data_IF_799071588161
#
_entry.id   IF_799071588161
#
_cell.length_a   1.000
_cell.length_b   1.000
_cell.length_c   1.000
_cell.angle_alpha   90.00
_cell.angle_beta   90.00
_cell.angle_gamma   90.00
#
_symmetry.space_group_name_H-M   'P 1'
#
loop_
_entity.id
_entity.type
_entity.pdbx_description
1 polymer ?
#
# COMPACT_ATOMS: atom_id res chain seq x y z
N UNK A 1 -12.28 16.66 -10.95
CA UNK A 1 -13.65 16.29 -11.20
C UNK A 1 -13.26 14.68 -10.22
N UNK A 2 -14.23 14.45 -10.01
CA UNK A 2 -14.14 12.99 -9.05
C UNK A 2 -14.29 12.06 -10.46
N UNK A 3 -13.36 11.13 -10.55
CA UNK A 3 -13.18 9.98 -11.01
C UNK A 3 -14.65 8.99 -10.97
N UNK A 4 -15.41 9.48 -12.06
CA UNK A 4 -16.37 8.62 -12.21
C UNK A 4 -16.32 6.77 -12.36
N UNK A 5 -16.85 6.47 -11.16
CA UNK A 5 -16.67 5.21 -11.72
C UNK A 5 -17.11 4.82 -13.55
N UNK A 6 -16.63 3.94 -14.12
CA UNK A 6 -16.80 3.44 -15.20
C UNK A 6 -17.67 2.06 -15.45
N UNK A 7 -18.91 2.56 -15.65
CA UNK A 7 -20.14 1.83 -15.20
C UNK A 7 -20.28 0.81 -16.50
N UNK A 8 -19.15 0.41 -17.35
CA UNK A 8 -19.44 -0.79 -18.09
C UNK A 8 -20.09 -1.84 -18.30
N UNK A 9 -21.06 -1.89 -19.06
CA UNK A 9 -21.42 -3.44 -19.17
C UNK A 9 -20.62 -4.41 -19.94
N UNK A 10 -21.16 -5.51 -20.07
CA UNK A 10 -20.10 -6.35 -20.53
C UNK A 10 -20.24 -6.01 -22.07
N UNK A 11 -21.36 -5.74 -23.09
CA UNK A 11 -21.19 -5.27 -24.24
C UNK A 11 -19.87 -4.14 -24.13
N UNK A 12 -20.45 -3.36 -23.28
CA UNK A 12 -19.75 -2.10 -23.42
C UNK A 12 -17.95 -2.38 -23.54
N UNK A 13 -17.92 -3.08 -22.79
CA UNK A 13 -16.05 -3.88 -22.74
C UNK A 13 -16.16 -4.93 -24.46
N UNK A 14 -16.87 -5.48 -24.70
CA UNK A 14 -16.79 -6.14 -25.86
C UNK A 14 -16.20 -5.19 -27.15
N UNK A 15 -17.38 -4.62 -27.28
CA UNK A 15 -17.39 -3.07 -28.17
C UNK A 15 -16.19 -2.47 -28.28
N UNK A 16 -15.27 -1.98 -26.91
CA UNK A 16 -14.49 -1.27 -26.79
C UNK A 16 -12.81 -1.62 -27.06
N UNK A 17 -13.44 -3.20 -27.16
CA UNK A 17 -11.90 -4.19 -26.99
C UNK A 17 -11.89 -4.03 -28.25
N UNK A 18 -13.11 -4.24 -29.37
CA UNK A 18 -13.31 -4.51 -30.87
C UNK A 18 -12.52 -2.95 -31.35
N UNK A 19 -13.28 -1.61 -31.01
CA UNK A 19 -13.05 -0.65 -31.28
C UNK A 19 -11.42 -0.01 -31.15
N UNK A 20 -10.88 -0.60 -29.89
CA UNK A 20 -9.71 0.02 -29.56
C UNK A 20 -7.98 -1.48 -30.33
N UNK A 21 -8.98 -1.90 -30.85
CA UNK A 21 -7.87 -3.40 -31.38
C UNK A 21 -7.02 -4.14 -30.21
N UNK A 22 -7.94 -4.64 -28.74
CA UNK A 22 -7.42 -5.24 -27.84
C UNK A 22 -7.33 -6.82 -28.61
N UNK A 23 -5.72 -6.82 -28.70
CA UNK A 23 -6.12 -8.81 -28.79
C UNK A 23 -5.45 -9.50 -27.56
N UNK A 24 -5.02 -8.63 -26.74
CA UNK A 24 -4.70 -9.89 -25.43
C UNK A 24 -5.66 -8.73 -23.84
N UNK A 25 -6.03 -9.91 -23.43
CA UNK A 25 -6.41 -9.08 -21.85
C UNK A 25 -5.90 -9.73 -20.61
N UNK A 26 -5.30 -8.91 -19.69
CA UNK A 26 -4.52 -8.91 -18.52
C UNK A 26 -5.64 -9.52 -17.77
N UNK A 27 -6.08 -10.60 -17.20
CA UNK A 27 -7.06 -10.94 -15.87
C UNK A 27 -6.00 -10.94 -14.74
N UNK A 28 -5.92 -9.60 -13.97
CA UNK A 28 -5.17 -9.24 -12.99
C UNK A 28 -5.62 -9.77 -11.43
N UNK A 29 -4.67 -9.95 -10.14
CA UNK A 29 -4.98 -9.79 -9.13
C UNK A 29 -3.82 -10.34 -8.14
N UNK A 30 -4.31 -9.65 -6.93
CA UNK A 30 -3.46 -9.80 -6.07
C UNK A 30 -3.26 -10.99 -5.25
N UNK A 31 -1.93 -11.25 -4.75
CA UNK A 31 -2.02 -12.38 -3.65
C UNK A 31 -1.95 -11.88 -2.49
N UNK A 32 -2.11 -12.53 -1.39
CA UNK A 32 -1.68 -11.83 0.25
C UNK A 32 -0.81 -11.29 0.55
N UNK A 33 0.23 -11.30 -0.05
CA UNK A 33 1.82 -10.48 0.06
C UNK A 33 1.81 -9.23 -0.86
N UNK A 34 1.47 -9.00 -1.72
CA UNK A 34 0.71 -7.73 -2.27
C UNK A 34 1.25 -7.84 -3.30
N UNK A 35 1.88 -8.95 -4.13
CA UNK A 35 2.67 -9.33 -5.42
C UNK A 35 1.53 -9.52 -6.37
N UNK A 36 1.44 -8.54 -7.56
CA UNK A 36 0.28 -8.72 -8.36
C UNK A 36 0.71 -9.56 -9.11
N UNK A 37 -0.55 -10.72 -9.91
CA UNK A 37 -0.58 -12.07 -10.48
C UNK A 37 -1.32 -11.58 -11.91
N UNK A 38 -1.12 -12.46 -12.55
CA UNK A 38 -2.04 -12.22 -14.14
C UNK A 38 -2.01 -13.43 -14.99
N UNK A 39 -3.65 -13.75 -15.36
CA UNK A 39 -3.64 -14.70 -16.62
C UNK A 39 -3.89 -13.78 -17.88
N UNK A 40 -3.29 -13.89 -18.94
CA UNK A 40 -3.39 -13.41 -20.25
C UNK A 40 -4.44 -14.10 -21.29
N UNK A 41 -5.20 -13.49 -21.70
CA UNK A 41 -6.41 -14.37 -22.47
C UNK A 41 -6.55 -13.42 -24.19
N UNK A 42 -6.43 -13.95 -24.69
CA UNK A 42 -7.04 -13.12 -26.17
C UNK A 42 -8.26 -12.65 -26.15
N UNK A 43 -8.06 -11.63 -27.11
CA UNK A 43 -9.57 -11.12 -27.15
C UNK A 43 -10.84 -12.28 -27.45
N UNK A 44 -10.74 -12.90 -28.41
CA UNK A 44 -11.36 -14.06 -28.78
C UNK A 44 -11.72 -15.16 -27.38
N UNK A 45 -11.51 -15.08 -26.35
CA UNK A 45 -11.86 -15.58 -24.83
C UNK A 45 -12.36 -14.24 -24.03
N UNK A 46 -12.53 -13.32 -24.16
CA UNK A 46 -13.13 -12.46 -23.73
C UNK A 46 -14.59 -12.83 -23.03
N UNK A 47 -15.31 -13.34 -23.86
CA UNK A 47 -16.72 -13.66 -23.61
C UNK A 47 -16.52 -14.77 -22.59
N UNK A 48 -15.50 -15.63 -22.10
CA UNK A 48 -15.65 -16.29 -21.13
C UNK A 48 -15.06 -16.18 -19.59
N UNK A 49 -14.43 -15.22 -19.99
CA UNK A 49 -14.00 -14.10 -18.82
C UNK A 49 -14.90 -13.74 -18.08
N UNK A 50 -15.77 -12.66 -18.86
CA UNK A 50 -16.88 -12.19 -18.88
C UNK A 50 -17.82 -12.66 -18.28
N UNK A 51 -18.05 -13.89 -18.68
CA UNK A 51 -19.13 -14.97 -17.87
C UNK A 51 -18.61 -15.51 -16.52
N UNK A 52 -17.47 -14.91 -16.05
CA UNK A 52 -16.60 -15.21 -14.53
C UNK A 52 -15.82 -16.93 -15.06
N UNK A 53 -15.80 -17.64 -15.94
CA UNK A 53 -15.25 -18.97 -16.28
C UNK A 53 -13.93 -18.97 -16.37
N UNK A 54 -13.46 -18.46 -16.03
CA UNK A 54 -11.83 -18.02 -16.16
C UNK A 54 -11.35 -19.07 -15.24
N UNK A 55 -10.83 -20.00 -15.00
CA UNK A 55 -10.05 -21.12 -13.71
C UNK A 55 -8.85 -20.97 -13.63
N UNK A 56 -7.74 -21.12 -12.97
CA UNK A 56 -6.90 -20.76 -12.60
C UNK A 56 -6.53 -22.00 -11.61
N UNK A 57 -5.15 -22.20 -11.38
CA UNK A 57 -4.56 -23.32 -10.59
C UNK A 57 -4.29 -22.65 -9.36
N UNK A 58 -5.22 -22.34 -8.21
CA UNK A 58 -4.58 -21.33 -7.05
C UNK A 58 -3.66 -22.11 -6.01
N UNK A 59 -3.45 -23.54 -6.13
CA UNK A 59 -2.04 -24.24 -5.47
C UNK A 59 -0.80 -23.69 -5.89
N UNK A 60 -0.55 -23.20 -7.05
CA UNK A 60 0.94 -22.48 -7.14
C UNK A 60 1.21 -20.88 -6.60
N UNK A 61 0.04 -20.64 -5.83
CA UNK A 61 0.38 -19.32 -5.15
C UNK A 61 0.48 -19.08 -4.02
N UNK A 62 1.67 -18.83 -3.39
CA UNK A 62 1.64 -19.10 -1.61
C UNK A 62 0.45 -18.45 -1.00
N UNK A 63 0.33 -18.91 -0.05
CA UNK A 63 -0.90 -18.67 1.03
C UNK A 63 -2.10 -18.74 0.50
N UNK A 64 -2.48 -19.38 -0.83
CA UNK A 64 -3.69 -19.89 -1.29
C UNK A 64 -4.51 -20.75 -1.04
N UNK A 65 -4.91 -21.38 -1.77
CA UNK A 65 -5.08 -23.20 -1.32
C UNK A 65 -3.90 -24.55 -1.44
N UNK A 66 -4.50 -25.76 -1.28
CA UNK A 66 -3.66 -26.38 -0.88
C UNK A 66 -4.27 -27.50 -2.38
N UNK A 67 -3.22 -28.39 -2.53
CA UNK A 67 -3.95 -28.98 -4.00
C UNK A 67 -4.77 -29.82 -4.54
N UNK A 68 -5.48 -30.03 -3.14
CA UNK A 68 -6.98 -30.91 -2.87
C UNK A 68 -7.72 -30.02 -3.52
N UNK A 69 -7.43 -28.55 -3.34
CA UNK A 69 -8.85 -27.89 -3.73
C UNK A 69 -8.33 -26.34 -4.77
N UNK A 70 -7.59 -26.80 -5.74
CA UNK A 70 -6.33 -26.04 -6.11
C UNK A 70 -7.70 -25.02 -7.42
N UNK A 71 -8.81 -25.24 -7.49
CA UNK A 71 -9.37 -24.85 -8.62
C UNK A 71 -10.00 -23.48 -8.05
N UNK A 72 -9.56 -22.49 -9.19
CA UNK A 72 -10.05 -20.96 -8.21
C UNK A 72 -10.68 -20.48 -9.39
N UNK A 73 -11.43 -19.32 -8.95
CA UNK A 73 -11.77 -18.63 -10.61
C UNK A 73 -11.71 -17.09 -10.89
N UNK A 74 -11.42 -16.81 -11.74
CA UNK A 74 -11.18 -15.00 -11.77
C UNK A 74 -12.51 -14.34 -12.40
N UNK A 75 -13.12 -13.16 -11.43
CA UNK A 75 -14.48 -12.51 -11.47
C UNK A 75 -13.68 -11.05 -11.98
N UNK A 76 -13.61 -11.03 -13.23
CA UNK A 76 -13.44 -9.25 -13.74
C UNK A 76 -14.32 -8.23 -13.01
N UNK A 77 -13.70 -7.45 -12.68
CA UNK A 77 -14.43 -5.89 -12.16
C UNK A 77 -14.16 -4.91 -13.37
N UNK A 78 -15.37 -5.02 -13.96
CA UNK A 78 -15.72 -4.60 -15.30
C UNK A 78 -15.06 -2.51 -15.24
N UNK A 79 -15.59 -2.05 -14.12
CA UNK A 79 -15.14 -0.60 -13.92
C UNK A 79 -13.92 -0.55 -13.85
N UNK A 80 -13.01 -1.61 -13.69
CA UNK A 80 -11.38 -1.48 -13.77
C UNK A 80 -11.27 -1.67 -15.59
N UNK A 81 -11.37 -1.95 -16.59
CA UNK A 81 -11.00 -1.97 -17.94
C UNK A 81 -10.10 -0.31 -18.32
N UNK A 82 -8.73 -1.07 -18.19
CA UNK A 82 -7.72 -0.41 -18.80
C UNK A 82 -6.95 -0.77 -20.06
N UNK A 83 -6.48 0.41 -21.24
CA UNK A 83 -5.55 -0.03 -21.93
C UNK A 83 -4.59 0.02 -21.72
N UNK A 84 -3.00 -0.59 -21.87
CA UNK A 84 -2.00 -0.13 -21.31
C UNK A 84 -1.07 0.90 -22.30
N UNK A 85 -0.80 2.12 -22.38
CA UNK A 85 -0.22 2.88 -22.58
C UNK A 85 1.36 2.56 -23.44
N UNK A 86 1.97 1.71 -22.62
CA UNK A 86 3.39 1.48 -22.82
C UNK A 86 3.16 0.45 -23.87
N UNK A 87 2.09 -0.26 -24.50
CA UNK A 87 2.10 -1.21 -25.54
C UNK A 87 1.87 -1.11 -26.88
N UNK A 88 2.23 -1.79 -27.73
CA UNK A 88 1.74 -1.28 -29.36
C UNK A 88 0.75 -0.67 -29.41
N UNK A 89 0.90 0.06 -30.48
CA UNK A 89 -0.36 0.69 -31.31
C UNK A 89 -1.19 -0.05 -31.85
N UNK A 90 -1.00 -1.59 -32.53
CA UNK A 90 -1.63 -2.50 -32.98
C UNK A 90 -1.21 -3.98 -31.99
N UNK A 91 -2.34 -4.26 -31.74
CA UNK A 91 -2.69 -5.20 -31.37
C UNK A 91 -2.32 -5.21 -29.47
N UNK A 92 -3.11 -3.94 -28.90
CA UNK A 92 -3.13 -3.35 -27.48
C UNK A 92 -3.34 -4.43 -26.53
N UNK A 93 -3.10 -4.17 -26.01
CA UNK A 93 -2.87 -4.69 -24.08
C UNK A 93 -3.98 -3.70 -23.40
N UNK A 94 -4.86 -5.03 -22.57
CA UNK A 94 -5.32 -4.12 -21.81
C UNK A 94 -5.71 -5.16 -20.69
N UNK A 95 -6.26 -4.64 -19.47
CA UNK A 95 -6.41 -5.27 -18.17
C UNK A 95 -7.40 -5.15 -17.66
N UNK A 96 -7.99 -6.16 -16.96
CA UNK A 96 -9.47 -6.26 -15.83
C UNK A 96 -8.74 -6.73 -14.45
N UNK A 97 -9.00 -5.84 -13.35
CA UNK A 97 -9.03 -6.20 -12.41
C UNK A 97 -9.77 -7.44 -11.94
N UNK A 98 -9.49 -8.38 -10.88
CA UNK A 98 -10.56 -9.29 -10.81
C UNK A 98 -10.24 -9.82 -9.73
N UNK A 99 -11.59 -10.36 -9.27
CA UNK A 99 -11.93 -11.12 -7.70
C UNK A 99 -11.83 -11.94 -7.67
N UNK A 100 -11.04 -13.00 -7.02
CA UNK A 100 -11.35 -14.32 -6.52
C UNK A 100 -11.87 -14.91 -5.96
N UNK A 101 -12.42 -15.94 -6.69
CA UNK A 101 -14.09 -16.87 -6.34
C UNK A 101 -13.71 -18.66 -6.39
N UNK A 102 -13.97 -19.15 -5.44
CA UNK A 102 -14.31 -20.62 -5.35
C UNK A 102 -15.18 -21.18 -6.27
N UNK A 103 -15.18 -22.55 -6.71
CA UNK A 103 -16.05 -23.57 -8.16
C UNK A 103 -17.45 -23.03 -7.74
N UNK A 104 -17.74 -23.01 -6.40
CA UNK A 104 -19.46 -22.93 -5.99
C UNK A 104 -19.85 -21.37 -6.03
N UNK A 105 -19.23 -20.18 -6.49
CA UNK A 105 -19.35 -18.64 -6.68
C UNK A 105 -19.43 -18.14 -5.38
N UNK A 106 -18.85 -18.85 -4.36
CA UNK A 106 -18.38 -18.05 -3.32
C UNK A 106 -17.14 -17.17 -3.04
N UNK A 107 -16.54 -15.86 -2.51
CA UNK A 107 -15.85 -15.16 -2.75
C UNK A 107 -14.41 -16.31 -1.91
N UNK A 108 -13.69 -16.09 -2.46
CA UNK A 108 -12.61 -16.96 -1.83
C UNK A 108 -11.75 -15.95 -0.96
N UNK A 109 -11.82 -16.65 0.47
CA UNK A 109 -11.17 -15.94 1.65
C UNK A 109 -9.99 -15.45 1.95
N UNK A 110 -8.92 -15.94 1.07
CA UNK A 110 -7.69 -15.33 0.53
C UNK A 110 -7.51 -14.44 -0.05
N UNK A 111 -8.30 -14.05 -0.75
CA UNK A 111 -8.20 -12.65 -2.09
C UNK A 111 -7.99 -11.20 -0.81
N UNK A 112 -7.06 -10.83 -1.32
CA UNK A 112 -6.71 -9.57 -0.26
C UNK A 112 -7.89 -8.21 -0.77
N UNK A 113 -8.47 -8.32 -2.14
CA UNK A 113 -9.54 -7.42 -2.62
C UNK A 113 -10.27 -8.02 -1.56
N UNK A 114 -10.95 -9.00 -1.56
CA UNK A 114 -12.46 -9.36 -0.99
C UNK A 114 -12.19 -8.82 0.80
N UNK A 115 -10.77 -8.88 0.84
CA UNK A 115 -10.61 -8.87 2.81
C UNK A 115 -11.12 -7.23 2.89
N UNK A 116 -10.57 -6.38 1.70
CA UNK A 116 -11.11 -4.81 1.83
C UNK A 116 -12.52 -4.64 1.22
N UNK A 117 -12.99 -5.31 0.61
CA UNK A 117 -14.79 -4.92 0.05
C UNK A 117 -15.42 -5.56 1.37
N UNK A 118 -15.44 -6.39 2.62
CA UNK A 118 -15.75 -6.95 3.64
C UNK A 118 -15.46 -5.64 4.62
N UNK A 119 -14.22 -5.15 4.54
CA UNK A 119 -14.04 -3.58 5.50
C UNK A 119 -15.23 -2.36 4.78
N UNK A 120 -15.14 -2.55 3.82
CA UNK A 120 -15.89 -1.15 3.00
C UNK A 120 -16.93 -1.42 3.15
N UNK A 121 -17.90 -2.73 3.23
CA UNK A 121 -19.24 -3.04 3.71
C UNK A 121 -19.21 -3.26 4.75
N UNK A 122 -18.83 -2.90 5.94
CA UNK A 122 -18.93 -2.05 7.43
C UNK A 122 -18.95 -1.17 7.57
N UNK A 123 -18.14 -0.27 7.09
CA UNK A 123 -18.19 0.96 7.00
C UNK A 123 -19.60 1.69 6.45
N UNK A 124 -19.70 1.02 5.27
CA UNK A 124 -21.25 1.03 4.20
C UNK A 124 -22.54 1.14 5.44
N UNK A 125 -22.64 -0.15 6.21
CA UNK A 125 -23.62 -0.16 7.31
C UNK A 125 -23.57 0.68 8.42
N UNK A 126 -22.15 1.05 9.04
CA UNK A 126 -22.10 2.72 9.61
C UNK A 126 -22.28 4.11 9.00
N UNK A 127 -22.77 4.09 7.53
CA UNK A 127 -23.31 4.65 6.80
C UNK A 127 -22.05 6.08 6.56
N UNK A 128 -20.58 4.93 6.32
CA UNK A 128 -19.84 6.24 6.11
C UNK A 128 -19.08 5.62 4.75
N UNK A 129 -18.06 6.37 3.61
CA UNK A 129 -17.80 6.18 2.78
C UNK A 129 -15.87 6.26 3.10
N UNK A 130 -14.98 5.45 2.69
CA UNK A 130 -13.75 5.72 3.70
C UNK A 130 -13.14 5.75 2.11
N UNK A 131 -12.64 6.97 2.26
CA UNK A 131 -11.51 7.92 1.24
C UNK A 131 -10.31 7.61 1.68
N UNK A 132 -8.95 7.19 0.37
CA UNK A 132 -7.78 7.01 1.09
C UNK A 132 -7.27 8.26 -0.14
N UNK A 133 -6.04 8.72 0.44
CA UNK A 133 -4.67 9.35 -0.82
C UNK A 133 -3.68 8.55 -0.07
N UNK A 134 -2.96 8.19 -0.95
CA UNK A 134 -1.74 7.17 -0.60
C UNK A 134 -0.68 8.18 -0.96
N UNK A 135 0.93 8.32 -0.11
CA UNK A 135 1.88 8.95 -0.59
C UNK A 135 3.00 7.79 -1.23
N UNK A 136 3.39 7.57 -1.97
CA UNK A 136 4.13 6.28 -2.18
C UNK A 136 5.43 6.58 -3.13
N UNK A 137 6.51 6.57 -1.85
CA UNK A 137 7.60 6.30 -2.88
C UNK A 137 8.72 5.50 -3.27
N UNK A 138 9.52 5.66 -4.21
CA UNK A 138 10.41 4.69 -4.66
C UNK A 138 11.45 4.87 -4.86
N UNK A 139 12.43 3.87 -5.40
CA UNK A 139 14.15 4.45 -5.49
C UNK A 139 13.86 3.98 -7.38
N UNK A 140 15.17 4.73 -7.15
CA UNK A 140 15.79 4.37 -8.88
C UNK A 140 16.75 4.08 -9.42
N UNK A 141 17.32 3.13 -9.35
CA UNK A 141 18.86 2.52 -9.78
C UNK A 141 19.44 1.89 -10.74
N UNK A 142 20.49 2.24 -11.82
CA UNK A 142 21.37 1.88 -12.54
C UNK A 142 21.11 -0.31 -12.70
N UNK A 143 20.84 -0.52 -13.85
CA UNK A 143 21.17 -1.81 -13.91
C UNK A 143 22.63 -1.82 -14.14
N UNK A 144 23.33 -3.41 -13.92
CA UNK A 144 24.53 -3.71 -14.21
C UNK A 144 24.38 -3.82 -15.99
N UNK A 145 25.69 -4.36 -16.47
CA UNK A 145 26.00 -5.09 -18.03
C UNK A 145 24.90 -5.84 -18.01
N UNK A 146 24.60 -6.88 -17.66
CA UNK A 146 23.69 -8.36 -17.42
C UNK A 146 22.20 -7.72 -17.19
N UNK A 147 21.89 -6.72 -17.28
CA UNK A 147 20.15 -6.20 -16.85
C UNK A 147 20.25 -6.94 -15.51
N UNK A 148 20.81 -6.70 -14.76
CA UNK A 148 20.32 -7.31 -13.49
C UNK A 148 20.28 -5.31 -12.08
N UNK A 149 19.60 -5.91 -11.64
CA UNK A 149 19.28 -4.56 -10.77
C UNK A 149 20.48 -4.57 -9.49
N UNK A 150 20.99 -2.84 -9.19
CA UNK A 150 21.65 -2.77 -8.51
C UNK A 150 21.01 -2.02 -7.11
N UNK A 151 22.10 -1.24 -6.63
CA UNK A 151 21.99 0.24 -5.40
C UNK A 151 22.32 1.47 -6.18
N UNK A 152 22.96 1.18 -7.29
CA UNK A 152 24.11 1.95 -7.72
C UNK A 152 23.06 3.16 -8.24
N UNK A 153 23.66 4.66 -8.06
CA UNK A 153 23.21 5.77 -8.45
C UNK A 153 24.26 6.69 -8.54
N UNK A 154 23.91 7.20 -9.82
CA UNK A 154 24.92 8.67 -9.58
C UNK A 154 24.82 9.70 -9.55
N UNK A 155 23.47 9.80 -9.14
CA UNK A 155 22.51 11.54 -8.38
C UNK A 155 23.28 11.46 -6.86
N UNK A 156 23.62 13.16 -6.60
CA UNK A 156 23.43 13.27 -5.40
C UNK A 156 22.53 14.18 -4.98
N UNK A 157 21.05 14.28 -5.82
CA UNK A 157 19.97 14.80 -5.38
C UNK A 157 19.57 15.20 -4.16
N UNK A 158 18.55 15.53 -2.99
CA UNK A 158 17.91 15.64 -2.62
C UNK A 158 16.61 16.76 -2.63
N UNK A 159 15.84 16.33 -1.08
CA UNK A 159 14.68 17.07 -1.12
C UNK A 159 14.37 17.86 -2.07
N UNK A 160 13.21 18.39 -3.34
CA UNK A 160 12.93 19.18 -4.09
C UNK A 160 13.72 19.48 -4.88
N UNK A 161 15.00 19.08 -5.27
CA UNK A 161 16.01 19.36 -6.31
C UNK A 161 15.74 18.58 -7.74
N UNK A 162 16.73 19.41 -8.28
CA UNK A 162 15.31 19.66 -10.23
C UNK A 162 16.80 19.17 -11.04
N UNK A 163 16.46 19.04 -12.03
CA UNK A 163 17.80 18.96 -13.18
C UNK A 163 18.69 19.95 -12.92
N UNK A 164 20.10 20.09 -13.43
CA UNK A 164 20.52 18.75 -13.76
C UNK A 164 21.13 17.36 -12.93
N UNK A 165 21.23 17.96 -11.89
CA UNK A 165 21.41 17.26 -10.65
C UNK A 165 20.47 16.05 -10.02
N UNK A 166 19.06 16.05 -10.61
CA UNK A 166 18.22 14.73 -10.30
C UNK A 166 17.86 14.33 -11.73
N UNK A 167 18.64 12.93 -11.75
CA UNK A 167 19.36 12.69 -12.90
C UNK A 167 17.71 11.80 -13.38
N UNK A 168 16.70 11.31 -12.85
CA UNK A 168 15.48 10.44 -12.77
C UNK A 168 14.90 11.26 -12.63
N UNK A 169 14.66 12.30 -13.33
CA UNK A 169 13.63 13.46 -13.64
C UNK A 169 12.71 13.20 -14.80
N UNK A 170 13.69 12.68 -15.98
CA UNK A 170 12.89 12.55 -17.30
C UNK A 170 12.02 10.79 -17.04
N UNK A 171 12.43 10.11 -16.31
CA UNK A 171 11.86 8.69 -16.13
C UNK A 171 10.70 9.02 -15.35
N UNK A 172 10.41 10.25 -14.49
CA UNK A 172 9.35 9.98 -13.30
C UNK A 172 8.33 10.89 -14.45
N UNK A 173 8.84 12.02 -15.05
CA UNK A 173 8.01 12.63 -15.84
C UNK A 173 7.07 11.67 -16.80
N UNK A 174 8.04 10.60 -17.37
CA UNK A 174 6.98 10.26 -18.46
C UNK A 174 6.48 8.75 -17.99
N UNK A 175 7.19 8.56 -16.79
CA UNK A 175 5.34 8.25 -15.15
C UNK A 175 4.30 8.83 -15.30
N UNK A 176 4.13 10.04 -14.64
CA UNK A 176 3.47 10.71 -14.35
C UNK A 176 2.39 10.74 -16.08
N UNK A 177 2.88 11.37 -17.29
CA UNK A 177 1.88 11.04 -18.05
C UNK A 177 1.32 9.94 -18.68
N UNK A 178 2.52 9.02 -18.21
CA UNK A 178 1.68 7.61 -18.38
C UNK A 178 0.46 7.38 -17.39
N UNK A 179 0.81 7.33 -16.14
CA UNK A 179 -0.31 7.58 -15.41
C UNK A 179 -1.79 8.18 -15.64
N UNK A 180 -1.19 9.51 -16.30
CA UNK A 180 -2.95 10.33 -16.41
C UNK A 180 -3.26 9.90 -17.64
N UNK A 181 -2.03 9.07 -18.47
CA UNK A 181 -2.87 8.24 -19.85
C UNK A 181 -3.89 7.18 -19.62
N UNK A 182 -3.59 6.86 -18.14
CA UNK A 182 -4.91 6.20 -17.35
C UNK A 182 -5.36 6.13 -16.62
N UNK A 183 -5.74 7.62 -16.78
CA UNK A 183 -6.48 8.18 -15.55
C UNK A 183 -6.25 8.63 -14.53
N UNK A 184 -5.19 8.59 -13.94
CA UNK A 184 -4.77 9.14 -12.57
C UNK A 184 -4.89 10.40 -13.06
N UNK A 185 -5.10 11.49 -11.32
CA UNK A 185 -4.86 12.81 -11.11
C UNK A 185 -3.97 12.87 -10.69
N UNK A 186 -2.87 13.06 -11.27
CA UNK A 186 -0.97 13.61 -10.86
C UNK A 186 -1.73 14.39 -9.57
N UNK A 187 -0.94 14.81 -8.31
CA UNK A 187 -1.02 15.90 -7.92
C UNK A 187 0.20 16.72 -7.76
N UNK A 188 1.24 15.53 -7.40
CA UNK A 188 2.83 15.99 -7.34
C UNK A 188 4.00 14.98 -7.69
N UNK A 189 4.71 15.65 -8.11
CA UNK A 189 5.81 14.40 -8.32
C UNK A 189 7.51 15.24 -8.05
N UNK A 190 8.10 14.54 -7.59
CA UNK A 190 9.17 14.92 -6.86
C UNK A 190 10.54 14.56 -6.65
N UNK A 191 11.65 14.55 -6.31
CA UNK A 191 12.63 13.87 -5.63
C UNK A 191 12.53 14.08 -4.27
N UNK A 192 12.89 12.73 -3.62
CA UNK A 192 12.90 12.63 -2.34
C UNK A 192 14.33 12.83 -1.59
N UNK A 193 14.13 12.85 -0.48
CA UNK A 193 15.50 13.37 0.43
C UNK A 193 16.98 12.30 0.53
N UNK A 194 16.83 11.35 0.05
CA UNK A 194 17.72 10.31 -0.36
C UNK A 194 17.93 10.45 -1.85
N UNK A 195 19.44 10.04 -2.03
CA UNK A 195 19.64 10.28 -3.82
C UNK A 195 19.20 9.07 -4.17
N UNK A 196 18.59 9.19 -5.68
CA UNK A 196 18.06 7.98 -6.34
C UNK A 196 16.41 8.13 -5.82
N UNK A 197 16.10 8.64 -4.48
CA UNK A 197 14.53 8.54 -4.15
C UNK A 197 13.77 9.49 -4.92
N UNK A 198 12.58 9.14 -4.97
CA UNK A 198 11.37 9.53 -5.97
C UNK A 198 9.63 9.81 -5.17
N UNK A 199 9.13 10.54 -5.56
CA UNK A 199 7.64 10.43 -4.91
C UNK A 199 6.77 10.87 -5.89
N UNK A 200 5.58 10.35 -6.23
CA UNK A 200 4.65 10.82 -6.88
C UNK A 200 3.34 10.12 -6.31
N UNK A 201 2.74 11.57 -5.92
CA UNK A 201 1.31 11.66 -5.17
C UNK A 201 0.44 11.95 -6.44
N UNK A 202 -1.18 11.52 -6.14
CA UNK A 202 -2.12 10.88 -6.74
C UNK A 202 -3.64 11.57 -6.48
N UNK A 203 -4.40 11.93 -6.56
CA UNK A 203 -5.65 12.18 -6.21
C UNK A 203 -5.80 11.07 -5.24
N UNK A 204 -6.72 11.47 -3.85
CA UNK A 204 -7.33 10.46 -2.61
C UNK A 204 -8.85 9.97 -4.03
N UNK A 205 -8.95 8.39 -3.38
CA UNK A 205 -10.15 8.09 -3.96
C UNK A 205 -10.88 6.92 -2.87
N UNK A 206 -11.97 6.60 -3.06
CA UNK A 206 -12.61 5.28 -2.50
C UNK A 206 -11.65 4.47 -2.24
N UNK A 207 -11.64 3.87 -1.39
CA UNK A 207 -10.62 3.33 -0.55
C UNK A 207 -9.99 1.74 -1.44
N UNK A 208 -11.19 1.30 -2.51
CA UNK A 208 -11.33 -0.07 -3.43
C UNK A 208 -10.20 0.55 -4.38
N UNK A 209 -10.94 1.74 -5.14
CA UNK A 209 -10.17 2.13 -6.31
C UNK A 209 -8.93 2.51 -6.09
N UNK A 210 -8.52 3.29 -5.10
CA UNK A 210 -7.08 3.18 -4.47
C UNK A 210 -6.26 2.63 -4.48
N UNK A 211 -6.22 1.36 -3.84
CA UNK A 211 -6.15 0.24 -3.45
C UNK A 211 -5.50 -0.68 -5.22
N UNK A 212 -6.50 -0.65 -6.10
CA UNK A 212 -6.25 -0.68 -7.44
C UNK A 212 -4.89 0.12 -7.83
N UNK A 213 -5.37 1.06 -7.54
CA UNK A 213 -4.48 2.36 -8.43
C UNK A 213 -2.57 2.19 -7.78
N UNK A 214 -2.93 1.51 -6.37
CA UNK A 214 -1.18 1.44 -5.89
C UNK A 214 -0.98 0.37 -6.99
N UNK A 215 -1.69 -0.48 -6.79
CA UNK A 215 -1.01 -1.36 -7.93
C UNK A 215 -0.73 -1.31 -8.73
N UNK A 216 -1.63 -0.62 -9.70
CA UNK A 216 -1.60 -0.26 -11.56
C UNK A 216 0.05 0.91 -11.24
N UNK A 217 -0.20 1.95 -10.23
CA UNK A 217 0.58 2.96 -10.06
C UNK A 217 3.00 2.07 -10.24
N UNK A 218 2.57 1.00 -9.05
CA UNK A 218 3.89 0.04 -9.02
C UNK A 218 4.00 -0.19 -10.26
N UNK A 219 3.08 -1.08 -10.84
CA UNK A 219 3.25 -1.40 -12.04
C UNK A 219 3.85 -0.77 -13.39
N UNK A 220 3.53 0.42 -13.21
CA UNK A 220 3.85 1.90 -14.52
C UNK A 220 5.27 1.70 -14.14
N UNK A 221 4.77 2.34 -12.87
CA UNK A 221 6.67 3.11 -12.02
C UNK A 221 7.55 1.87 -12.99
N UNK A 222 7.79 0.37 -12.51
CA UNK A 222 8.27 -0.28 -12.61
C UNK A 222 8.61 -0.49 -14.08
N UNK A 223 7.72 -0.52 -15.25
CA UNK A 223 7.59 -0.93 -16.53
C UNK A 223 8.51 0.44 -17.20
N UNK A 224 8.02 1.60 -17.44
CA UNK A 224 8.58 2.82 -17.29
C UNK A 224 10.06 2.88 -16.96
N UNK A 225 10.26 2.89 -15.51
CA UNK A 225 11.49 3.30 -15.40
C UNK A 225 12.65 1.84 -16.18
N UNK A 226 11.73 0.88 -16.45
CA UNK A 226 12.82 -0.25 -17.19
C UNK A 226 13.06 0.46 -18.79
N UNK A 227 12.14 1.13 -19.50
CA UNK A 227 12.24 1.64 -20.44
C UNK A 227 13.44 2.25 -20.76
N UNK A 228 13.69 3.30 -19.97
CA UNK A 228 15.11 4.29 -19.37
C UNK A 228 15.75 4.19 -19.07
N UNK A 229 15.97 2.31 -18.85
CA UNK A 229 17.16 1.76 -18.55
C UNK A 229 17.69 1.97 -17.30
N UNK A 230 17.00 1.95 -15.89
CA UNK A 230 16.66 2.40 -14.95
C UNK A 230 15.76 0.76 -14.12
N UNK A 231 16.11 0.47 -12.84
CA UNK A 231 15.46 -0.25 -11.86
C UNK A 231 14.97 0.48 -10.60
N UNK A 232 13.61 0.30 -10.79
CA UNK A 232 12.54 1.03 -9.69
C UNK A 232 12.55 0.24 -8.59
N UNK A 233 12.46 0.50 -7.61
CA UNK A 233 11.88 -0.63 -6.42
C UNK A 233 11.29 0.24 -5.31
N UNK A 234 10.10 -0.80 -5.18
CA UNK A 234 9.40 -0.14 -3.74
C UNK A 234 10.00 -1.17 -2.30
N UNK A 235 11.25 -1.41 -2.16
CA UNK A 235 12.04 -1.78 -0.88
C UNK A 235 12.21 -1.07 -0.06
N UNK A 236 11.68 -1.16 0.90
CA UNK A 236 11.63 -0.14 2.53
C UNK A 236 13.08 0.59 2.58
N UNK A 237 13.45 -0.11 2.73
CA UNK A 237 15.16 0.44 2.83
C UNK A 237 16.37 -0.36 1.64
N UNK A 238 16.61 0.09 0.83
CA UNK A 238 17.23 -0.86 -0.10
C UNK A 238 18.37 -0.21 -0.33
N UNK A 239 19.13 0.87 0.84
CA UNK A 239 20.59 1.40 0.99
C UNK A 239 20.63 1.71 2.49
N UNK A 240 21.79 1.47 2.85
CA UNK A 240 21.86 2.20 4.48
C UNK A 240 22.79 3.44 4.25
N UNK A 241 22.52 3.91 5.70
CA UNK A 241 22.62 5.55 5.91
C UNK A 241 21.85 6.57 4.80
N UNK A 242 20.95 6.14 4.39
CA UNK A 242 20.16 7.03 3.85
C UNK A 242 18.65 7.19 4.24
N UNK A 243 17.59 8.02 4.10
CA UNK A 243 16.61 7.40 4.36
C UNK A 243 15.63 6.11 3.07
N UNK A 244 14.51 5.80 3.75
CA UNK A 244 13.80 4.42 3.21
C UNK A 244 12.63 4.84 2.88
N UNK A 245 11.90 4.34 1.90
CA UNK A 245 10.24 4.59 1.96
C UNK A 245 9.32 4.29 2.18
N UNK A 246 8.54 5.39 2.49
CA UNK A 246 7.31 5.12 2.95
C UNK A 246 6.22 4.88 1.64
N UNK A 247 4.52 4.57 2.35
CA UNK A 247 3.85 4.65 1.93
C UNK A 247 2.85 4.98 3.23
N UNK A 248 2.94 6.69 2.95
CA UNK A 248 2.00 7.37 3.97
C UNK A 248 0.53 7.19 3.47
N UNK A 249 -0.19 6.62 4.39
CA UNK A 249 -1.47 6.62 3.85
C UNK A 249 -2.51 8.05 5.29
N UNK A 250 -2.97 8.69 3.79
CA UNK A 250 -4.12 9.67 4.28
C UNK A 250 -5.21 9.21 4.20
N UNK A 251 -6.49 9.42 5.40
CA UNK A 251 -7.43 8.47 5.52
C UNK A 251 -8.55 9.77 6.05
N UNK A 252 -9.61 9.45 5.02
CA UNK A 252 -10.88 10.13 5.93
C UNK A 252 -12.16 9.51 5.60
N UNK A 253 -13.21 9.61 6.65
CA UNK A 253 -14.73 9.62 6.74
C UNK A 253 -15.50 10.18 5.94
N UNK A 254 -16.50 10.17 5.01
CA UNK A 254 -17.53 10.73 4.68
C UNK A 254 -18.97 10.00 5.04
N UNK A 255 -19.63 11.03 4.96
CA UNK A 255 -21.13 10.57 5.18
C UNK A 255 -22.51 11.85 4.39
N UNK A 256 -23.15 10.86 3.30
CA UNK A 256 -23.88 12.36 2.31
C UNK A 256 -23.10 12.98 1.50
N UNK A 257 -21.82 12.97 1.12
CA UNK A 257 -20.69 13.46 0.34
C UNK A 257 -19.74 14.58 1.60
N UNK A 258 -20.31 14.43 3.03
CA UNK A 258 -19.39 15.33 3.60
C UNK A 258 -18.73 14.66 4.15
N UNK A 259 -16.96 15.77 4.64
CA UNK A 259 -16.10 14.75 5.30
C UNK A 259 -16.87 14.74 6.86
N UNK A 260 -16.62 13.69 7.36
CA UNK A 260 -16.92 13.51 8.98
C UNK A 260 -15.93 13.92 9.88
N UNK A 261 -14.79 13.99 9.73
CA UNK A 261 -13.80 14.34 10.49
C UNK A 261 -13.16 16.02 10.72
N UNK A 262 -14.06 16.54 9.58
CA UNK A 262 -13.72 17.86 10.49
C UNK A 262 -15.33 18.04 11.44
N UNK A 263 -14.91 19.15 12.23
CA UNK A 263 -15.71 19.90 12.98
C UNK A 263 -15.08 21.58 13.37
N UNK A 264 -15.48 22.54 12.67
CA UNK A 264 -14.83 23.66 12.56
C UNK A 264 -14.95 24.44 14.36
N UNK A 265 -16.06 23.68 15.09
CA UNK A 265 -16.13 24.16 16.56
C UNK A 265 -15.41 23.23 17.62
N UNK A 266 -15.09 22.00 16.80
CA UNK A 266 -13.89 21.20 17.55
C UNK A 266 -13.07 21.67 17.64
N UNK A 267 -11.97 21.15 18.80
CA UNK A 267 -10.88 21.22 19.39
C UNK A 267 -9.91 20.67 17.68
N UNK A 268 -9.40 21.02 17.83
CA UNK A 268 -7.89 21.47 16.25
C UNK A 268 -8.37 21.37 15.37
N UNK A 269 -10.15 21.64 14.92
CA UNK A 269 -11.07 21.56 13.72
C UNK A 269 -11.37 20.13 13.31
N UNK A 270 -11.47 19.30 14.69
CA UNK A 270 -11.75 17.54 14.30
C UNK A 270 -12.83 17.38 15.20
N UNK A 271 -13.54 16.30 14.53
CA UNK A 271 -14.68 15.52 14.97
C UNK A 271 -14.45 14.75 16.39
N UNK A 272 -15.27 14.40 16.97
CA UNK A 272 -15.17 13.29 17.50
C UNK A 272 -15.22 11.76 16.86
N UNK A 273 -15.59 11.63 16.05
CA UNK A 273 -15.09 10.25 14.93
C UNK A 273 -14.07 10.38 14.73
N UNK A 274 -12.88 11.88 14.02
CA UNK A 274 -11.86 11.81 13.99
C UNK A 274 -10.69 11.34 15.10
N UNK A 275 -11.21 11.46 16.29
CA UNK A 275 -10.05 11.19 17.61
C UNK A 275 -10.97 9.75 17.72
N UNK A 276 -11.76 9.45 18.12
CA UNK A 276 -12.27 7.84 18.03
C UNK A 276 -11.31 7.10 17.10
N UNK A 277 -11.37 7.38 15.62
CA UNK A 277 -10.60 6.90 14.97
C UNK A 277 -9.17 6.81 14.83
N UNK A 278 -8.51 7.46 15.20
CA UNK A 278 -7.10 7.68 15.61
C UNK A 278 -7.26 7.20 16.71
N UNK A 279 -8.04 6.84 17.97
CA UNK A 279 -8.15 5.91 19.12
C UNK A 279 -8.23 4.40 18.78
N UNK A 280 -8.75 3.90 18.06
CA UNK A 280 -9.03 2.75 17.43
C UNK A 280 -7.74 2.40 16.59
N UNK A 281 -7.33 3.16 15.94
CA UNK A 281 -5.56 2.79 14.91
C UNK A 281 -5.24 2.83 16.00
N UNK A 282 -4.57 3.42 17.07
CA UNK A 282 -3.51 3.44 18.10
C UNK A 282 -3.59 2.56 18.75
N UNK A 283 -5.22 2.09 19.16
CA UNK A 283 -4.72 0.59 19.68
C UNK A 283 -4.38 -0.63 19.76
N UNK A 284 -4.30 -0.23 18.16
CA UNK A 284 -4.21 -1.81 17.39
C UNK A 284 -2.58 -1.51 16.42
N UNK A 285 -2.19 -0.52 16.74
CA UNK A 285 -1.11 -0.31 15.68
C UNK A 285 0.46 -0.67 15.84
N UNK A 286 0.26 -1.74 16.96
CA UNK A 286 1.59 -3.12 16.82
C UNK A 286 0.93 -4.19 15.92
N UNK A 287 0.03 -4.38 15.98
CA UNK A 287 -0.25 -5.66 14.95
C UNK A 287 -0.21 -4.97 13.51
N UNK A 288 -1.12 -3.82 13.14
CA UNK A 288 -1.26 -3.50 11.63
C UNK A 288 0.27 -3.34 11.39
N UNK A 289 1.05 -3.08 12.29
CA UNK A 289 2.71 -2.98 11.45
C UNK A 289 3.12 -4.00 10.78
N UNK A 290 2.67 -5.19 11.14
CA UNK A 290 2.97 -6.78 10.86
C UNK A 290 2.61 -6.72 9.36
N UNK A 291 1.32 -5.75 9.03
CA UNK A 291 0.73 -6.05 7.70
C UNK A 291 1.41 -4.42 7.18
N UNK A 292 1.98 -3.16 7.68
CA UNK A 292 1.95 -2.07 6.86
C UNK A 292 3.14 -2.10 6.79
N UNK A 293 4.12 -2.94 7.21
CA UNK A 293 5.22 -3.06 7.21
C UNK A 293 5.91 -4.39 7.30
N UNK A 294 5.65 -5.06 6.20
CA UNK A 294 5.57 -6.87 5.98
C UNK A 294 6.66 -7.76 5.70
N UNK A 295 8.09 -7.14 5.69
CA UNK A 295 9.09 -7.04 5.29
C UNK A 295 9.91 -6.97 6.83
N UNK A 296 11.26 -8.34 6.62
CA UNK A 296 12.17 -8.32 7.35
C UNK A 296 13.11 -6.28 7.28
N UNK A 297 13.12 -6.15 6.03
CA UNK A 297 13.85 -4.97 5.45
C UNK A 297 12.62 -3.66 5.87
N UNK A 298 11.55 -3.96 6.51
CA UNK A 298 10.63 -2.57 6.69
C UNK A 298 11.09 -2.10 8.01
N UNK A 299 11.73 -3.02 9.18
CA UNK A 299 12.48 -2.44 10.32
C UNK A 299 13.61 -1.96 10.16
N UNK A 300 14.35 -1.78 8.98
CA UNK A 300 15.95 -1.40 8.46
C UNK A 300 15.45 0.07 8.14
N UNK A 301 14.20 0.35 7.73
CA UNK A 301 13.35 2.11 7.80
C UNK A 301 12.74 2.41 9.18
N UNK A 302 12.40 1.59 9.77
CA UNK A 302 11.67 2.29 11.47
C UNK A 302 12.52 2.39 12.25
N UNK A 303 13.31 2.75 11.76
CA UNK A 303 14.64 3.27 12.96
C UNK A 303 14.74 4.72 13.30
N UNK A 304 15.40 4.99 14.11
CA UNK A 304 15.56 6.51 14.50
C UNK A 304 16.02 7.46 14.22
N UNK A 305 15.81 8.74 13.42
CA UNK A 305 17.13 9.99 12.58
C UNK A 305 16.41 9.27 10.96
N UNK A 306 15.65 8.77 10.38
CA UNK A 306 15.57 8.44 9.16
C UNK A 306 13.87 8.75 8.84
N UNK A 307 13.44 10.24 9.15
CA UNK A 307 12.48 10.42 8.96
C UNK A 307 11.21 9.18 9.68
N UNK A 308 11.41 8.47 9.68
CA UNK A 308 10.32 7.19 9.70
C UNK A 308 9.62 7.17 11.30
N UNK A 309 8.59 7.30 11.14
CA UNK A 309 7.71 7.03 12.97
C UNK A 309 8.25 6.06 13.31
N UNK A 310 9.05 5.75 14.97
CA UNK A 310 9.12 4.81 15.44
C UNK A 310 8.30 4.50 16.81
N UNK A 311 7.94 6.06 17.10
CA UNK A 311 7.11 5.70 18.43
C UNK A 311 5.64 5.85 18.45
N UNK A 312 4.56 5.41 18.83
CA UNK A 312 3.42 5.46 19.02
C UNK A 312 2.40 6.75 19.42
N UNK A 313 2.43 7.97 18.64
CA UNK A 313 1.76 8.85 18.98
C UNK A 313 1.51 9.87 18.02
N UNK A 314 0.38 10.85 18.24
CA UNK A 314 -0.10 11.39 17.15
C UNK A 314 -0.05 13.02 17.37
N UNK A 315 0.01 13.87 16.29
CA UNK A 315 0.34 15.28 16.79
C UNK A 315 -0.55 16.16 15.08
N UNK A 316 -0.91 17.38 15.56
CA UNK A 316 -1.20 18.31 14.57
C UNK A 316 -0.51 19.07 14.00
N UNK A 317 0.61 19.47 14.36
CA UNK A 317 1.28 20.30 14.11
C UNK A 317 2.89 19.78 13.49
N UNK A 318 3.55 18.44 14.21
CA UNK A 318 4.12 17.63 14.35
C UNK A 318 4.90 17.01 13.04
N UNK A 319 5.99 16.14 12.44
CA UNK A 319 5.80 15.52 11.37
C UNK A 319 6.39 14.10 11.69
N UNK A 320 7.43 14.09 13.45
CA UNK A 320 7.69 13.24 14.05
C UNK A 320 7.13 11.96 14.23
N UNK A 321 5.37 12.25 14.90
CA UNK A 321 4.39 11.48 15.18
C UNK A 321 4.45 10.19 13.94
N UNK A 322 3.72 8.94 14.51
CA UNK A 322 3.29 7.86 13.63
C UNK A 322 1.54 8.71 13.23
N UNK A 323 0.96 9.21 13.56
CA UNK A 323 -0.42 10.03 12.97
C UNK A 323 0.44 11.00 12.71
N UNK A 324 0.19 11.93 11.81
CA UNK A 324 0.22 13.08 11.81
C UNK A 324 -1.48 13.80 11.34
N UNK A 325 -1.78 14.92 11.48
CA UNK A 325 -3.11 15.97 10.69
C UNK A 325 -2.86 16.77 10.13
N UNK A 326 -2.81 16.63 8.99
CA UNK A 326 -2.01 17.78 7.96
C UNK A 326 -3.29 18.95 8.57
N UNK A 327 -2.13 20.52 7.85
CA UNK A 327 -3.05 21.57 8.39
C UNK A 327 -4.46 22.04 7.53
N UNK A 328 -4.99 21.26 6.42
CA UNK A 328 -5.84 21.58 5.53
C UNK A 328 -6.86 21.21 6.55
N UNK A 329 -8.16 21.40 6.59
CA UNK A 329 -9.14 21.57 7.05
C UNK A 329 -10.32 21.70 5.70
N UNK A 330 -11.64 21.37 6.57
CA UNK A 330 -12.70 21.31 5.61
C UNK A 330 -13.26 19.98 5.19
N UNK A 331 -13.33 20.17 4.00
CA UNK A 331 -13.64 18.47 3.54
C UNK A 331 -12.11 17.76 3.02
N UNK A 332 -11.25 18.68 2.66
CA UNK A 332 -9.76 18.57 2.65
C UNK A 332 -9.31 17.77 4.15
N UNK A 333 -9.93 17.41 5.35
CA UNK A 333 -9.97 16.90 6.49
C UNK A 333 -9.45 15.72 7.35
N UNK A 334 -8.18 15.15 7.28
CA UNK A 334 -7.63 13.97 7.06
C UNK A 334 -6.60 13.48 8.22
N UNK A 335 -6.63 12.36 8.88
CA UNK A 335 -5.56 11.90 9.27
C UNK A 335 -4.27 10.82 8.64
N UNK A 336 -2.96 11.21 8.42
CA UNK A 336 -2.02 10.56 7.70
C UNK A 336 -1.65 9.71 9.06
N UNK A 337 -1.47 8.59 8.64
CA UNK A 337 -0.54 7.61 9.01
C UNK A 337 0.78 7.38 8.46
N UNK A 338 1.91 7.28 9.15
CA UNK A 338 3.23 8.12 8.52
C UNK A 338 3.68 6.36 8.48
N UNK A 339 3.93 5.09 9.43
CA UNK A 339 4.64 4.20 9.54
C UNK A 339 4.38 3.27 8.14
N UNK A 340 3.29 2.76 7.42
CA UNK A 340 3.45 2.10 6.25
C UNK A 340 4.84 1.89 5.35
N UNK A 341 4.62 1.21 4.77
CA UNK A 341 5.85 0.89 3.59
C UNK A 341 5.48 0.49 2.58
N UNK A 342 6.18 1.02 0.55
CA UNK A 342 5.18 0.46 -0.43
C UNK A 342 5.13 -1.16 -0.76
N UNK A 343 5.99 -1.78 0.67
CA UNK A 343 6.11 -3.22 0.83
C UNK A 343 4.77 -4.15 0.81
N UNK A 344 3.71 -3.23 1.48
CA UNK A 344 2.50 -3.70 2.21
C UNK A 344 2.01 -4.01 1.00
N UNK A 345 0.88 -5.17 1.05
CA UNK A 345 -0.12 -5.07 0.57
C UNK A 345 -1.41 -3.94 0.73
N UNK A 346 -1.37 -3.47 -0.68
CA UNK A 346 -2.67 -2.05 -0.17
C UNK A 346 -3.64 -2.65 0.35
N UNK A 347 -4.88 -3.57 -0.08
CA UNK A 347 -5.86 -3.50 0.20
C UNK A 347 -6.08 -4.35 1.71
N UNK A 348 -4.96 -5.61 2.22
CA UNK A 348 -4.74 -5.68 3.56
C UNK A 348 -4.63 -4.49 4.22
N UNK A 349 -3.52 -3.57 4.33
CA UNK A 349 -3.41 -2.63 4.99
C UNK A 349 -4.60 -1.56 5.17
N UNK A 350 -5.00 -1.35 4.16
CA UNK A 350 -6.51 -0.36 4.57
C UNK A 350 -7.54 -0.97 4.87
N UNK A 351 -7.92 -2.42 4.92
CA UNK A 351 -8.82 -2.79 5.16
C UNK A 351 -8.85 -3.05 6.89
N UNK A 352 -7.10 -3.50 7.69
CA UNK A 352 -7.14 -3.53 8.80
C UNK A 352 -7.15 -1.72 9.33
N UNK A 353 -6.59 -0.76 8.68
CA UNK A 353 -6.81 0.44 9.46
C UNK A 353 -8.05 1.14 9.32
N UNK A 354 -8.97 0.89 8.27
CA UNK A 354 -10.26 1.47 8.47
C UNK A 354 -11.26 0.41 9.47
N UNK A 355 -11.38 -0.55 9.94
CA UNK A 355 -12.07 -1.71 10.74
C UNK A 355 -11.16 -1.47 12.22
N UNK A 356 -9.83 -0.85 12.47
CA UNK A 356 -9.66 -0.78 13.09
C UNK A 356 -9.85 1.05 13.54
N UNK A 357 -10.23 1.96 13.09
CA UNK A 357 -10.59 3.03 13.39
C UNK A 357 -12.13 2.97 13.31
N UNK A 358 -13.10 2.28 12.81
CA UNK A 358 -14.27 1.80 12.60
C UNK A 358 -14.34 1.21 14.21
N UNK A 359 -13.83 0.30 14.84
CA UNK A 359 -14.10 -0.12 15.86
C UNK A 359 -14.14 1.35 16.88
N UNK A 360 -12.68 2.25 16.52
CA UNK A 360 -12.45 3.09 17.72
C UNK A 360 -13.55 4.10 17.67
N UNK A 361 -14.54 4.65 16.27
CA UNK A 361 -15.68 5.02 16.49
C UNK A 361 -17.05 4.29 17.34
N UNK A 362 -17.25 2.98 17.23
CA UNK A 362 -17.93 2.25 17.78
C UNK A 362 -18.19 2.14 19.44
N UNK A 363 -16.71 2.15 19.73
CA UNK A 363 -16.27 1.69 21.21
C UNK A 363 -15.93 3.21 21.84
N UNK A 364 -15.75 4.34 21.11
CA UNK A 364 -15.71 5.70 21.49
C UNK A 364 -14.28 5.53 22.31
N UNK A 365 -13.15 5.21 21.74
CA UNK A 365 -11.88 5.06 22.22
C UNK A 365 -11.45 6.29 21.74
N UNK A 366 -10.96 6.98 23.03
CA UNK A 366 -9.94 8.46 22.49
C UNK A 366 -8.59 8.06 22.64
N UNK A 367 -7.88 9.04 22.05
CA UNK A 367 -6.71 8.62 21.53
C UNK A 367 -5.94 9.51 22.71
N UNK A 368 -4.42 8.88 22.97
CA UNK A 368 -4.14 9.90 24.49
C UNK A 368 -3.77 11.30 23.89
N UNK A 369 -2.89 11.96 24.80
CA UNK A 369 -2.44 13.29 24.67
C UNK A 369 -1.93 13.34 23.39
N UNK A 370 -2.63 14.72 22.27
CA UNK A 370 -1.21 14.53 21.00
C UNK A 370 0.57 15.09 21.63
N UNK A 371 1.07 14.54 20.89
CA UNK A 371 2.64 15.09 21.18
C UNK A 371 3.28 15.83 20.20
N UNK A 372 3.37 17.44 20.37
CA UNK A 372 3.59 18.42 20.00
C UNK A 372 4.93 18.90 19.84
N UNK A 373 5.75 17.99 20.71
CA UNK A 373 7.24 18.20 20.96
C UNK A 373 8.34 17.42 19.64
N UNK A 374 8.94 17.60 19.52
CA UNK A 374 9.85 16.41 18.65
C UNK A 374 10.18 15.59 19.60
N UNK A 375 9.74 14.47 19.84
CA UNK A 375 10.09 13.00 20.78
C UNK A 375 10.98 12.52 20.53
N UNK A 376 12.11 13.02 19.06
CA UNK A 376 13.65 12.32 19.43
C UNK A 376 14.57 12.74 20.36
N UNK A 377 13.73 13.99 20.84
CA UNK A 377 14.75 14.76 21.66
C UNK A 377 14.06 14.79 23.15
N UNK A 378 13.00 13.98 23.18
CA UNK A 378 12.59 13.18 24.25
C UNK A 378 13.38 12.53 25.05
N UNK A 379 13.71 12.54 26.64
CA UNK A 379 14.22 11.38 27.13
C UNK A 379 13.44 10.20 27.06
N UNK A 380 13.64 9.12 27.68
CA UNK A 380 12.91 7.86 27.79
C UNK A 380 12.05 8.20 29.49
N UNK A 381 12.83 8.95 30.23
CA UNK A 381 11.67 9.21 31.60
C UNK A 381 10.83 9.74 30.74
N UNK A 382 10.94 10.99 30.04
CA UNK A 382 9.67 11.53 29.14
C UNK A 382 8.79 10.89 28.56
N UNK A 383 8.90 10.18 27.93
CA UNK A 383 8.42 8.98 26.96
C UNK A 383 7.41 7.99 27.38
N UNK A 384 8.63 7.59 29.26
CA UNK A 384 7.34 6.61 29.75
C UNK A 384 6.22 7.50 30.22
N UNK A 385 6.68 9.02 31.04
CA UNK A 385 5.66 9.40 31.69
C UNK A 385 4.50 9.70 30.89
N UNK A 386 4.45 10.19 29.64
CA UNK A 386 3.99 10.72 28.93
C UNK A 386 2.83 9.04 28.01
N UNK A 387 2.88 8.33 28.28
CA UNK A 387 2.68 6.79 28.00
C UNK A 387 3.04 6.67 26.39
N UNK A 388 4.32 6.95 25.83
CA UNK A 388 4.53 7.08 24.54
C UNK A 388 5.41 5.58 24.42
N UNK A 389 4.84 4.80 23.46
CA UNK A 389 5.47 3.20 23.39
C UNK A 389 5.94 3.36 22.11
N UNK A 390 6.85 2.06 21.97
CA UNK A 390 7.53 2.13 20.70
C UNK A 390 6.73 0.96 19.75
N UNK A 391 6.52 1.26 18.43
CA UNK A 391 6.46 0.19 17.30
C UNK A 391 6.97 -1.00 17.40
N UNK A 392 6.97 -2.04 17.07
CA UNK A 392 7.75 -3.29 16.55
C UNK A 392 9.09 -2.89 16.46
N UNK A 393 10.35 -3.83 16.71
CA UNK A 393 11.52 -2.86 16.33
C UNK A 393 11.98 -4.02 15.08
N UNK A 394 11.42 -5.36 14.97
CA UNK A 394 11.37 -6.39 14.25
C UNK A 394 10.47 -6.79 13.13
N UNK A 395 10.32 -7.78 12.29
CA UNK A 395 9.37 -8.55 11.66
C UNK A 395 8.83 -8.99 12.73
N UNK A 396 9.34 -9.92 13.64
CA UNK A 396 9.37 -11.07 14.36
C UNK A 396 8.37 -10.90 15.53
N UNK A 397 8.71 -9.36 16.22
CA UNK A 397 8.58 -8.67 17.36
C UNK A 397 6.60 -8.07 16.88
N UNK A 398 6.34 -7.73 15.35
CA UNK A 398 5.46 -6.98 14.85
C UNK A 398 4.23 -8.62 14.76
N UNK A 399 5.01 -9.74 14.48
CA UNK A 399 4.04 -11.16 13.70
C UNK A 399 3.51 -11.30 15.18
N UNK A 400 4.35 -11.11 16.48
CA UNK A 400 3.79 -11.46 17.76
C UNK A 400 2.45 -10.66 18.10
N UNK A 401 2.60 -9.86 18.11
CA UNK A 401 1.51 -8.64 18.21
C UNK A 401 0.83 -9.04 17.59
N UNK A 402 0.61 -9.43 16.55
CA UNK A 402 -0.25 -9.61 15.17
C UNK A 402 -1.06 -10.93 16.11
N UNK A 403 -0.43 -12.31 16.07
CA UNK A 403 -0.95 -13.51 17.25
C UNK A 403 -1.42 -12.91 18.57
N UNK A 404 -1.26 -11.94 19.23
CA UNK A 404 -1.93 -11.83 20.29
C UNK A 404 -3.29 -11.00 20.19
N UNK A 405 -3.34 -9.88 19.24
CA UNK A 405 -4.75 -8.61 18.53
C UNK A 405 -5.65 -10.17 17.69
N UNK A 406 -6.58 -10.33 18.34
CA UNK A 406 -7.93 -11.20 18.24
C UNK A 406 -8.72 -10.35 17.06
N UNK A 407 -8.62 -8.77 17.01
CA UNK A 407 -9.43 -8.19 16.20
C UNK A 407 -9.03 -7.77 15.02
N UNK A 408 -7.53 -7.74 14.96
CA UNK A 408 -6.75 -7.70 13.67
C UNK A 408 -6.72 -8.77 13.05
N UNK A 409 -6.50 -10.20 13.14
CA UNK A 409 -6.64 -11.82 13.35
C UNK A 409 -8.14 -11.74 12.58
N UNK A 410 -9.20 -11.45 13.12
CA UNK A 410 -10.80 -11.61 12.39
C UNK A 410 -11.24 -10.35 11.82
N UNK A 411 -10.46 -9.17 11.32
CA UNK A 411 -9.93 -8.46 9.74
C UNK A 411 -9.87 -9.36 9.28
N UNK A 412 -8.86 -9.65 9.31
CA UNK A 412 -8.11 -10.36 7.98
C UNK A 412 -8.53 -11.79 7.25
N UNK A 413 -9.27 -12.56 8.34
CA UNK A 413 -10.25 -13.91 8.55
C UNK A 413 -8.86 -15.02 8.62
N UNK A 414 -9.35 -15.96 9.24
CA UNK A 414 -8.57 -16.88 9.90
C UNK A 414 -7.59 -17.49 8.62
N UNK A 415 -8.53 -17.42 7.48
CA UNK A 415 -7.11 -18.42 6.75
C UNK A 415 -6.28 -16.93 6.14
N UNK A 416 -6.06 -15.90 6.12
CA UNK A 416 -5.12 -14.72 5.35
C UNK A 416 -4.47 -14.90 6.78
N UNK A 417 -5.17 -14.29 8.26
CA UNK A 417 -4.15 -14.59 9.49
C UNK A 417 -3.29 -15.62 9.49
N UNK A 418 -3.24 -16.29 9.45
CA UNK A 418 -2.92 -17.85 9.96
C UNK A 418 -1.31 -18.09 8.81
N UNK A 419 -1.82 -18.08 7.63
CA UNK A 419 -1.50 -18.30 6.48
C UNK A 419 -0.17 -16.87 6.50
N UNK A 420 -0.49 -15.73 6.67
CA UNK A 420 0.31 -14.66 6.85
C UNK A 420 1.61 -15.05 7.95
N UNK A 421 1.15 -14.94 9.11
CA UNK A 421 1.79 -15.33 10.26
C UNK A 421 2.82 -16.50 9.96
N UNK A 422 2.60 -17.51 9.61
CA UNK A 422 3.16 -18.75 9.55
C UNK A 422 4.52 -18.30 7.74
N UNK A 423 4.21 -18.01 7.20
CA UNK A 423 4.98 -17.58 6.54
C UNK A 423 5.86 -16.31 6.54
N UNK A 424 5.65 -15.12 7.24
CA UNK A 424 6.35 -14.45 7.99
C UNK A 424 6.99 -14.59 9.07
N UNK A 425 6.73 -15.91 9.53
CA UNK A 425 7.75 -16.72 10.59
C UNK A 425 9.07 -17.79 9.83
N UNK A 426 8.61 -17.89 8.83
CA UNK A 426 9.09 -18.08 7.88
C UNK A 426 10.20 -17.47 7.36
N UNK A 427 10.09 -16.12 6.72
CA UNK A 427 10.60 -14.87 6.27
C UNK A 427 11.49 -14.73 7.50
N UNK A 428 11.14 -14.32 8.55
CA UNK A 428 12.37 -14.25 9.89
C UNK A 428 13.27 -14.96 10.16
N UNK A 429 12.83 -16.82 10.13
CA UNK A 429 13.92 -17.77 10.55
C UNK A 429 15.10 -17.58 9.50
N UNK A 430 14.34 -17.29 8.01
CA UNK A 430 14.97 -17.78 6.94
C UNK A 430 16.64 -16.68 7.12
N UNK A 431 15.70 -15.41 7.57
CA UNK A 431 16.71 -14.26 7.88
C UNK A 431 17.80 -14.54 8.72
N UNK A 432 17.51 -14.76 10.03
CA UNK A 432 18.26 -14.84 10.93
C UNK A 432 19.20 -15.90 11.15
N UNK A 433 19.05 -16.89 9.53
CA UNK A 433 20.06 -18.06 9.32
C UNK A 433 21.37 -17.44 8.42
N UNK A 434 21.12 -15.95 8.08
CA UNK A 434 21.83 -15.42 7.26
C UNK A 434 23.29 -15.12 7.75
N UNK A 435 24.73 -15.09 7.83
CA UNK A 435 25.44 -14.83 7.71
C UNK A 435 25.63 -13.44 7.45
N UNK A 436 25.34 -12.28 7.66
CA UNK A 436 26.04 -10.81 6.96
C UNK A 436 27.39 -10.00 6.71
N UNK A 437 27.53 -9.59 6.03
CA UNK A 437 29.09 -9.43 5.45
C UNK A 437 29.87 -8.44 7.00
N UNK A 438 28.57 -7.40 7.40
CA UNK A 438 28.49 -6.74 8.48
C UNK A 438 29.07 -7.47 9.53
N UNK A 439 28.58 -8.82 10.18
CA UNK A 439 29.05 -9.90 11.04
C UNK A 439 30.38 -10.47 10.66
N UNK A 440 30.94 -10.93 9.31
CA UNK A 440 32.33 -11.07 9.05
C UNK A 440 32.93 -10.08 9.06
N UNK A 441 33.07 -8.95 8.78
CA UNK A 441 33.96 -7.82 9.38
C UNK A 441 33.69 -7.02 10.42
N UNK A 442 33.33 -7.54 11.59
CA UNK A 442 32.69 -6.86 12.79
C UNK A 442 33.53 -8.41 13.75
N UNK A 443 33.28 -9.63 13.42
CA UNK A 443 33.61 -10.76 14.18
C UNK A 443 34.87 -11.73 13.85
N UNK A 444 34.98 -12.01 12.51
CA UNK A 444 36.10 -13.12 11.88
C UNK A 444 36.95 -13.38 12.51
N UNK A 445 37.98 -11.67 12.79
CA UNK A 445 39.57 -11.38 13.06
C UNK A 445 39.32 -11.63 14.69
N UNK A 446 37.89 -11.42 15.37
CA UNK A 446 37.75 -11.04 16.78
C UNK A 446 37.83 -12.54 17.50
N UNK A 447 37.01 -13.34 17.36
CA UNK A 447 36.48 -14.06 17.45
C UNK A 447 36.93 -15.73 16.73
#
# INVERSE_FOLDING_TARGET
MQSSKKNYTKEDIMNLVEEEDVEFIRLQFTDMFGCLKNMAITSSQLLKALDNKCMFDGSAIEGFVKIEESDLFLYPDLSTLEIFPWRPQQGKVARLICDVYRPGGEPFEGDSRYILRRALKEAEEMGYTFKVGPECEFFLFHMDENAMPTTISHEQAGYFDLGPVDLGENARRDMVLTLEDMGFVVESSHHEAAPAQHEIDFEYDEALATADNIMTFKLTVKTIAKRHGLHATFMPKPKAGVNGSGMHINMSLSRDGRNKFQDPEGKDGLSREAYYFIGGIMKHIKAITAITNPLVNSYKRLVPGYEAPVYIAWSTTNRSPLIRIPASRGDETRIELRSPDPAANPYLALAVCLRAGLEGIREKIEPPESVNCNIFFMSDEEKSLAGIERLPGTLFEAIEELEKDEFIRNSLGNHVANKYIEAKKEEWNKYCAQITDWEIDEYLYRY
#
